data_IF_258976220188
#
_entry.id   IF_258976220188
#
_cell.length_a   1.000
_cell.length_b   1.000
_cell.length_c   1.000
_cell.angle_alpha   90.00
_cell.angle_beta   90.00
_cell.angle_gamma   90.00
#
_symmetry.space_group_name_H-M   'P 1'
#
loop_
_entity.id
_entity.type
_entity.pdbx_description
1 polymer ?
#
# COMPACT_ATOMS: atom_id res chain seq x y z
N UNK A 1 -3.51 13.98 3.96
CA UNK A 1 -2.36 14.46 4.47
C UNK A 1 -1.68 13.26 4.04
N UNK A 2 0.01 13.71 3.53
CA UNK A 2 0.75 12.60 2.72
C UNK A 2 1.08 11.28 3.95
N UNK A 3 0.35 11.02 5.54
CA UNK A 3 0.75 9.99 5.52
C UNK A 3 -0.88 9.11 5.49
N UNK A 4 -1.98 9.34 5.33
CA UNK A 4 -3.22 9.00 5.22
C UNK A 4 -3.44 7.63 4.22
N UNK A 5 -4.24 6.76 4.69
CA UNK A 5 -4.18 5.53 3.98
C UNK A 5 -5.12 5.65 2.75
N UNK A 6 -5.51 4.87 2.23
CA UNK A 6 -6.53 5.12 0.97
C UNK A 6 -7.44 5.13 1.13
N UNK A 7 -8.35 4.35 2.12
CA UNK A 7 -9.50 4.71 2.85
C UNK A 7 -10.19 5.94 3.24
N UNK A 8 -8.67 6.80 3.35
CA UNK A 8 -9.21 8.47 4.27
C UNK A 8 -8.98 8.77 3.29
N UNK A 9 -8.61 8.81 2.28
CA UNK A 9 -8.09 9.61 1.16
C UNK A 9 -10.14 9.71 0.32
N UNK A 10 -9.90 8.44 0.18
CA UNK A 10 -11.35 8.81 -0.28
C UNK A 10 -12.73 8.95 0.45
N UNK A 11 -12.56 8.39 1.76
CA UNK A 11 -13.85 9.02 2.81
C UNK A 11 -13.30 10.85 2.72
N UNK A 12 -12.35 11.31 2.33
CA UNK A 12 -11.89 12.97 2.28
C UNK A 12 -12.29 13.10 1.22
N UNK A 13 -12.11 12.71 -0.12
CA UNK A 13 -12.16 13.04 -1.00
C UNK A 13 -14.38 12.84 -1.24
N UNK A 14 -14.67 12.05 -0.70
CA UNK A 14 -15.91 11.44 -0.98
C UNK A 14 -16.78 12.65 0.07
N UNK A 15 -16.37 13.32 1.15
CA UNK A 15 -17.31 14.09 1.72
C UNK A 15 -16.88 15.85 1.06
N UNK A 16 -16.13 15.69 0.22
CA UNK A 16 -16.67 16.84 -1.20
C UNK A 16 -16.87 16.27 -2.42
N UNK A 17 -17.48 15.20 -2.48
CA UNK A 17 -18.21 15.58 -3.16
C UNK A 17 -17.46 14.46 -5.04
N UNK A 18 -16.25 14.36 -4.41
CA UNK A 18 -15.22 13.74 -5.50
C UNK A 18 -15.36 12.37 -5.38
N UNK A 19 -14.72 11.72 -6.31
CA UNK A 19 -14.98 10.28 -6.33
C UNK A 19 -12.93 9.71 -6.65
N UNK A 20 -13.50 8.47 -6.76
CA UNK A 20 -11.74 7.63 -6.85
C UNK A 20 -10.85 7.99 -7.94
N UNK A 21 -11.87 8.37 -9.01
CA UNK A 21 -10.98 9.47 -10.28
C UNK A 21 -10.58 10.56 -10.26
N UNK A 22 -11.50 11.17 -9.21
CA UNK A 22 -11.37 12.29 -9.24
C UNK A 22 -9.85 12.69 -8.05
N UNK A 23 -9.75 11.49 -7.19
CA UNK A 23 -8.46 11.48 -6.00
C UNK A 23 -6.96 11.37 -7.15
N UNK A 24 -7.53 10.23 -8.64
CA UNK A 24 -5.86 9.69 -8.75
C UNK A 24 -6.12 11.18 -10.10
N UNK A 25 -6.61 11.70 -10.27
CA UNK A 25 -6.62 13.06 -11.40
C UNK A 25 -6.03 14.17 -10.40
N UNK A 26 -6.71 14.15 -9.59
CA UNK A 26 -5.88 15.09 -8.55
C UNK A 26 -4.62 15.69 -8.12
N UNK A 27 -4.51 13.83 -7.37
CA UNK A 27 -3.02 13.43 -7.32
C UNK A 27 -1.98 13.44 -8.19
N UNK A 28 -1.92 13.82 -9.54
CA UNK A 28 -1.52 14.09 -10.58
C UNK A 28 -0.87 15.63 -10.13
N UNK A 29 -1.33 16.70 -9.60
CA UNK A 29 -0.93 17.53 -9.41
C UNK A 29 0.49 17.39 -8.61
N UNK A 30 1.04 17.03 -7.90
CA UNK A 30 2.37 16.39 -7.32
C UNK A 30 3.50 15.99 -8.51
N UNK A 31 3.29 15.98 -9.40
CA UNK A 31 4.13 15.45 -10.68
C UNK A 31 5.37 17.22 -10.78
N UNK A 32 4.59 18.07 -10.30
CA UNK A 32 5.47 19.59 -9.84
C UNK A 32 5.75 20.29 -8.59
N UNK A 33 6.42 20.62 -8.21
CA UNK A 33 6.54 21.57 -6.87
C UNK A 33 7.53 20.54 -6.17
N UNK A 34 7.40 20.88 -4.88
CA UNK A 34 8.57 20.18 -3.68
C UNK A 34 7.59 19.83 -2.64
N UNK A 35 8.36 18.85 -1.88
CA UNK A 35 7.84 18.39 -0.70
C UNK A 35 8.91 18.67 0.46
N UNK A 36 8.52 19.24 1.54
CA UNK A 36 9.20 19.24 2.98
C UNK A 36 9.53 17.45 3.43
N UNK A 37 11.07 17.82 3.60
CA UNK A 37 11.59 16.24 4.34
C UNK A 37 10.55 15.48 5.39
N UNK A 38 9.90 16.61 6.01
CA UNK A 38 9.27 16.23 7.35
C UNK A 38 7.79 15.29 6.47
N UNK A 39 7.62 15.53 5.55
CA UNK A 39 6.30 15.19 5.15
C UNK A 39 6.59 13.46 4.66
N UNK A 40 7.91 12.97 4.21
CA UNK A 40 8.00 11.72 3.72
C UNK A 40 9.92 11.24 4.66
N UNK A 41 9.78 12.23 5.79
CA UNK A 41 10.38 11.41 6.44
C UNK A 41 10.43 10.25 7.13
N UNK A 42 8.97 10.13 7.82
CA UNK A 42 8.92 8.86 7.89
C UNK A 42 8.84 7.43 7.42
N UNK A 43 8.45 7.45 6.22
CA UNK A 43 8.59 6.40 5.62
C UNK A 43 9.60 5.54 5.52
N UNK A 44 10.78 6.83 5.64
CA UNK A 44 12.73 6.17 5.10
C UNK A 44 12.89 6.07 6.99
N UNK A 45 12.18 6.38 7.91
CA UNK A 45 12.82 5.93 9.12
C UNK A 45 12.09 4.79 10.12
N UNK A 46 11.41 4.82 9.84
CA UNK A 46 10.07 4.22 10.44
C UNK A 46 9.34 2.69 9.39
N UNK A 47 10.16 1.73 9.59
CA UNK A 47 10.37 0.83 8.90
C UNK A 47 9.05 0.12 9.69
N UNK A 48 7.90 0.07 9.47
CA UNK A 48 6.61 -0.35 9.79
C UNK A 48 6.13 -1.18 8.65
N UNK A 49 5.82 -0.99 7.65
CA UNK A 49 5.19 -0.69 6.25
C UNK A 49 5.74 -1.45 4.91
N UNK A 50 6.41 -2.17 5.75
CA UNK A 50 7.81 -2.52 4.38
C UNK A 50 6.66 -4.06 3.39
N UNK A 51 6.63 -3.11 2.50
CA UNK A 51 5.50 -4.04 1.49
C UNK A 51 6.50 -4.85 0.72
N UNK A 52 7.75 -5.03 0.81
CA UNK A 52 8.63 -6.29 0.34
C UNK A 52 8.60 -7.31 1.06
N UNK A 53 8.16 -6.97 2.82
CA UNK A 53 7.89 -8.21 3.13
C UNK A 53 6.70 -9.20 3.15
N UNK A 54 5.39 -7.89 2.93
CA UNK A 54 4.31 -8.69 1.91
C UNK A 54 4.54 -9.94 1.05
N UNK A 55 5.41 -9.07 -0.09
CA UNK A 55 5.56 -10.33 -1.04
C UNK A 55 6.40 -11.52 -0.62
N UNK A 56 7.25 -11.24 0.18
CA UNK A 56 7.79 -12.76 0.59
C UNK A 56 7.10 -13.41 1.32
N UNK A 57 6.58 -12.88 2.54
CA UNK A 57 4.97 -13.76 2.81
C UNK A 57 4.38 -14.52 2.26
N UNK A 58 3.72 -13.35 1.22
CA UNK A 58 3.09 -14.62 0.33
C UNK A 58 3.40 -15.74 -0.18
N UNK A 59 4.62 -15.48 -0.56
CA UNK A 59 5.38 -16.53 -1.72
C UNK A 59 5.80 -17.40 -0.80
N UNK A 60 6.17 -17.02 0.36
CA UNK A 60 6.31 -18.52 1.57
C UNK A 60 5.24 -19.15 1.51
N UNK A 61 4.05 -18.18 2.09
CA UNK A 61 2.50 -19.06 2.21
C UNK A 61 2.36 -19.56 1.08
N UNK A 62 2.40 -19.64 -0.36
CA UNK A 62 1.98 -20.32 -1.38
C UNK A 62 3.05 -21.26 -1.61
N UNK A 63 4.71 -21.49 -0.86
CA UNK A 63 5.58 -22.52 -0.66
C UNK A 63 4.79 -23.82 0.21
N UNK A 64 4.55 -23.17 1.29
CA UNK A 64 3.82 -24.09 2.34
C UNK A 64 2.70 -24.74 1.97
N UNK A 65 1.57 -24.22 0.89
CA UNK A 65 0.75 -25.05 0.67
C UNK A 65 0.78 -26.01 -0.43
N UNK A 66 1.77 -25.47 -1.33
CA UNK A 66 2.17 -26.47 -2.23
C UNK A 66 2.99 -27.81 -1.82
N UNK A 67 3.60 -27.38 -0.74
CA UNK A 67 4.11 -28.88 0.27
C UNK A 67 2.98 -29.53 1.06
N UNK A 68 2.40 -28.76 1.56
CA UNK A 68 1.05 -29.66 2.30
C UNK A 68 0.01 -30.23 1.43
N UNK A 69 0.22 -29.73 -0.04
CA UNK A 69 -0.58 -30.88 -0.85
C UNK A 69 -0.13 -32.36 -1.28
N UNK A 70 1.39 -31.89 -1.83
CA UNK A 70 1.89 -32.69 -2.09
C UNK A 70 2.52 -33.89 -0.78
N UNK A 71 2.51 -33.73 0.65
CA UNK A 71 2.20 -34.16 1.45
C UNK A 71 0.74 -35.26 1.50
N UNK A 72 -0.15 -34.84 1.60
CA UNK A 72 -1.25 -35.57 1.00
C UNK A 72 -1.69 -36.51 -0.26
N UNK A 73 -1.26 -36.08 -1.41
CA UNK A 73 -1.13 -37.02 -2.02
C UNK A 73 -0.62 -37.84 -2.65
N UNK A 74 0.59 -38.49 -1.01
CA UNK A 74 1.75 -39.37 -1.38
C UNK A 74 0.98 -40.41 0.01
N UNK A 75 0.07 -40.30 0.30
CA UNK A 75 -0.59 -41.66 0.96
C UNK A 75 -1.17 -41.86 0.58
#
# INVERSE_FOLDING_TARGET
MPNSSLEVLLANFAAQGLDSGDLVALSGSHTIGKSRCTSFKPRIYNVGDNVHDVFFENDNQEMQNISSTLKIGVS
#
